data_IF_669546474490
#
_entry.id   IF_669546474490
#
_cell.length_a   1.000
_cell.length_b   1.000
_cell.length_c   1.000
_cell.angle_alpha   90.00
_cell.angle_beta   90.00
_cell.angle_gamma   90.00
#
_symmetry.space_group_name_H-M   'P 1'
#
loop_
_entity.id
_entity.type
_entity.pdbx_description
1 polymer ?
#
# COMPACT_ATOMS: atom_id res chain seq x y z
N UNK A 1 -18.45 38.11 -11.79
CA UNK A 1 -17.51 36.67 -11.95
C UNK A 1 -18.38 35.76 -12.16
N UNK A 2 -17.14 35.28 -13.50
CA UNK A 2 -17.76 33.80 -13.77
C UNK A 2 -17.59 32.84 -12.85
N UNK A 3 -18.50 32.05 -12.75
CA UNK A 3 -18.34 30.44 -11.87
C UNK A 3 -17.24 29.95 -12.14
N UNK A 4 -16.27 29.50 -12.14
CA UNK A 4 -14.88 28.79 -12.91
C UNK A 4 -16.13 27.40 -12.48
N UNK A 5 -16.75 27.08 -13.75
CA UNK A 5 -16.98 25.33 -14.01
C UNK A 5 -15.72 24.70 -13.64
N UNK A 6 -16.11 23.76 -12.33
CA UNK A 6 -15.17 22.66 -12.29
C UNK A 6 -14.57 22.04 -13.58
N UNK A 7 -13.33 21.81 -13.45
CA UNK A 7 -12.93 21.17 -14.67
C UNK A 7 -13.19 20.04 -14.98
N UNK A 8 -14.10 19.71 -16.34
CA UNK A 8 -14.49 18.05 -16.66
C UNK A 8 -13.37 17.31 -17.25
N UNK A 9 -13.57 15.50 -17.24
CA UNK A 9 -12.28 15.06 -17.94
C UNK A 9 -12.74 14.30 -19.05
N UNK A 10 -11.73 14.62 -19.56
CA UNK A 10 -11.64 14.91 -21.02
C UNK A 10 -10.75 13.47 -22.02
N UNK A 11 -10.03 12.67 -21.03
CA UNK A 11 -9.76 11.42 -21.64
C UNK A 11 -9.12 11.11 -20.44
N UNK A 12 -9.24 9.84 -20.55
CA UNK A 12 -8.55 8.81 -20.39
C UNK A 12 -7.32 7.83 -20.33
N UNK A 13 -6.01 7.49 -20.65
CA UNK A 13 -5.54 6.84 -20.90
C UNK A 13 -4.78 5.51 -20.10
N UNK A 14 -4.58 4.21 -20.49
CA UNK A 14 -4.37 2.89 -19.29
C UNK A 14 -3.26 2.54 -20.20
N UNK A 15 -1.81 2.08 -19.35
CA UNK A 15 -0.98 1.61 -19.85
C UNK A 15 -0.63 0.30 -19.28
N UNK A 16 -0.57 -0.93 -19.65
CA UNK A 16 0.01 -2.24 -19.34
C UNK A 16 1.75 -1.86 -19.24
N UNK A 17 2.26 -2.28 -17.65
CA UNK A 17 3.95 -2.27 -18.25
C UNK A 17 4.06 -3.57 -17.33
N UNK A 18 5.79 -3.51 -17.39
CA UNK A 18 6.02 -5.03 -16.32
C UNK A 18 7.23 -4.41 -16.16
N UNK A 19 7.73 -3.54 -14.88
CA UNK A 19 9.03 -3.58 -14.65
C UNK A 19 9.84 -4.13 -14.12
N UNK A 20 11.34 -4.61 -14.56
CA UNK A 20 11.60 -5.94 -13.64
C UNK A 20 12.24 -4.98 -12.37
N UNK A 21 12.32 -5.93 -11.35
CA UNK A 21 12.62 -6.08 -9.78
C UNK A 21 14.29 -5.75 -9.99
N UNK A 22 15.03 -5.07 -9.47
CA UNK A 22 16.37 -4.64 -9.32
C UNK A 22 16.98 -5.48 -8.36
N UNK A 23 16.07 -6.44 -7.53
CA UNK A 23 16.58 -8.18 -7.18
C UNK A 23 14.83 -8.81 -6.90
N UNK A 24 15.27 -9.72 -7.24
CA UNK A 24 13.76 -10.34 -7.16
C UNK A 24 13.32 -10.62 -5.71
N UNK A 25 11.84 -10.73 -5.89
CA UNK A 25 11.39 -10.69 -4.09
C UNK A 25 10.92 -11.71 -4.22
N UNK A 26 11.49 -12.55 -3.09
CA UNK A 26 10.73 -14.20 -2.96
C UNK A 26 9.55 -14.00 -1.41
N UNK A 27 8.74 -14.58 -1.78
CA UNK A 27 7.43 -14.77 -0.81
C UNK A 27 6.93 -16.70 -0.71
N UNK A 28 6.17 -16.49 0.09
CA UNK A 28 5.67 -18.07 0.54
C UNK A 28 4.79 -18.28 -0.62
N UNK A 29 4.37 -17.96 -1.69
CA UNK A 29 3.56 -17.88 -2.88
C UNK A 29 4.40 -17.88 -4.36
N UNK A 30 5.33 -17.87 -4.03
CA UNK A 30 6.84 -17.48 -5.24
C UNK A 30 7.68 -16.44 -5.42
N UNK A 31 8.70 -16.35 -6.32
CA UNK A 31 9.76 -15.32 -6.73
C UNK A 31 8.74 -14.09 -7.60
N UNK A 32 8.77 -12.92 -7.17
CA UNK A 32 8.21 -11.53 -8.01
C UNK A 32 9.51 -11.08 -8.52
N UNK A 33 9.49 -11.36 -9.27
CA UNK A 33 11.15 -10.71 -10.75
C UNK A 33 10.44 -9.53 -11.30
N UNK A 34 9.22 -9.12 -11.31
CA UNK A 34 8.81 -8.05 -11.86
C UNK A 34 7.44 -7.19 -11.34
N UNK A 35 7.49 -5.85 -11.87
CA UNK A 35 6.10 -5.12 -11.27
C UNK A 35 5.21 -4.96 -12.18
N UNK A 36 4.15 -6.09 -12.39
CA UNK A 36 3.05 -5.88 -13.33
C UNK A 36 2.18 -4.90 -12.69
N UNK A 37 2.09 -3.84 -13.25
CA UNK A 37 1.54 -2.39 -13.35
C UNK A 37 0.81 -1.92 -14.28
N UNK A 38 -0.40 -1.39 -13.73
CA UNK A 38 -1.34 -0.56 -14.51
C UNK A 38 -1.35 0.69 -14.23
N UNK A 39 -0.96 1.92 -15.14
CA UNK A 39 -0.79 2.93 -14.87
C UNK A 39 -2.23 3.73 -15.76
N UNK A 40 -2.54 4.58 -14.90
CA UNK A 40 -3.62 5.23 -15.22
C UNK A 40 -3.16 6.74 -15.59
N UNK A 41 -3.64 7.67 -16.57
CA UNK A 41 -3.71 9.09 -16.61
C UNK A 41 -5.11 9.73 -17.07
N UNK A 42 -5.56 10.51 -16.71
CA UNK A 42 -6.81 11.13 -16.32
C UNK A 42 -6.97 12.85 -16.77
N UNK A 43 -6.65 13.06 -18.20
CA UNK A 43 -6.50 14.90 -18.63
C UNK A 43 -7.66 15.40 -18.37
N UNK A 44 -7.70 16.38 -18.01
CA UNK A 44 -9.13 17.11 -18.07
C UNK A 44 -9.06 18.59 -19.04
N UNK A 45 -10.19 19.13 -18.61
CA UNK A 45 -10.59 20.12 -19.68
C UNK A 45 -9.47 21.13 -20.10
N UNK A 46 -9.09 21.42 -18.93
CA UNK A 46 -8.03 22.52 -18.74
C UNK A 46 -6.80 21.88 -19.05
N UNK A 47 -6.48 20.96 -19.25
CA UNK A 47 -5.07 20.58 -19.65
C UNK A 47 -4.08 19.48 -18.11
N UNK A 48 -4.59 19.67 -17.51
CA UNK A 48 -3.80 19.07 -16.42
C UNK A 48 -4.34 17.08 -16.71
N UNK A 49 -3.30 16.96 -16.04
CA UNK A 49 -2.86 15.34 -16.10
C UNK A 49 -2.37 14.53 -15.09
N UNK A 50 -3.46 13.95 -14.28
CA UNK A 50 -3.32 13.17 -13.06
C UNK A 50 -2.90 12.27 -13.09
N UNK A 51 -2.12 11.02 -12.43
CA UNK A 51 -1.67 9.73 -12.38
C UNK A 51 -2.20 9.29 -11.24
N UNK A 52 -2.44 8.11 -11.87
CA UNK A 52 -1.94 6.73 -10.90
C UNK A 52 -1.56 5.34 -11.33
N UNK A 53 -1.28 4.32 -10.38
CA UNK A 53 -0.78 2.89 -10.19
C UNK A 53 -1.18 2.38 -9.74
N UNK A 54 -1.16 1.06 -10.21
CA UNK A 54 -2.11 0.04 -9.81
C UNK A 54 -1.12 -1.24 -9.38
N UNK A 55 -0.73 -1.99 -8.81
CA UNK A 55 0.17 -3.14 -8.67
C UNK A 55 -0.90 -4.44 -8.79
N UNK A 56 -0.71 -5.36 -9.82
CA UNK A 56 -1.56 -6.49 -10.49
C UNK A 56 -1.45 -8.05 -9.77
N UNK A 57 -0.18 -8.09 -8.76
CA UNK A 57 0.80 -9.12 -8.20
C UNK A 57 0.81 -9.52 -9.03
N UNK A 58 0.31 -10.12 -9.79
CA UNK A 58 0.87 -11.38 -11.31
C UNK A 58 0.47 -10.87 -12.60
N UNK A 59 1.27 -11.35 -13.52
CA UNK A 59 1.34 -11.02 -14.68
C UNK A 59 0.08 -11.49 -15.58
N UNK A 60 -0.45 -12.41 -15.15
CA UNK A 60 -2.02 -12.59 -15.52
C UNK A 60 -2.80 -12.04 -15.42
N UNK A 61 -2.88 -10.96 -13.86
CA UNK A 61 -3.92 -10.02 -14.38
C UNK A 61 -3.75 -8.67 -15.04
N UNK A 62 -2.39 -8.46 -15.44
CA UNK A 62 -1.92 -7.60 -15.95
C UNK A 62 -2.81 -6.70 -17.08
N UNK A 63 -3.11 -7.26 -17.89
CA UNK A 63 -4.22 -7.00 -19.10
C UNK A 63 -5.54 -7.36 -18.88
N UNK A 64 -6.44 -8.02 -18.31
CA UNK A 64 -7.71 -7.91 -17.70
C UNK A 64 -8.10 -6.56 -16.73
N UNK A 65 -6.50 -6.53 -15.53
CA UNK A 65 -7.10 -4.87 -14.90
C UNK A 65 -6.89 -3.95 -15.87
N UNK A 66 -6.19 -3.65 -16.64
CA UNK A 66 -5.78 -2.78 -17.34
C UNK A 66 -7.18 -2.45 -18.77
N UNK A 67 -7.54 -3.72 -19.28
CA UNK A 67 -8.61 -3.20 -19.95
C UNK A 67 -10.28 -2.71 -19.27
N UNK A 68 -10.21 -3.63 -17.99
CA UNK A 68 -11.08 -3.49 -16.82
C UNK A 68 -11.20 -1.51 -16.88
N UNK A 69 -9.89 -0.85 -16.81
CA UNK A 69 -9.75 0.15 -16.18
C UNK A 69 -10.61 1.31 -17.57
N UNK A 70 -9.75 0.87 -18.64
CA UNK A 70 -10.16 1.38 -19.68
C UNK A 70 -11.52 1.44 -19.95
N UNK A 71 -12.18 0.00 -19.81
CA UNK A 71 -13.45 0.19 -20.23
C UNK A 71 -14.42 1.49 -19.54
N UNK A 72 -13.97 1.58 -18.16
CA UNK A 72 -14.36 3.15 -17.27
C UNK A 72 -14.54 3.94 -18.12
N UNK A 73 -14.13 4.28 -19.37
CA UNK A 73 -13.55 5.73 -20.07
C UNK A 73 -15.60 5.92 -20.32
N UNK A 74 -16.10 5.43 -20.68
CA UNK A 74 -17.31 5.75 -20.96
C UNK A 74 -18.05 6.47 -19.61
N UNK A 75 -17.74 5.88 -19.13
CA UNK A 75 -18.41 6.50 -17.21
C UNK A 75 -17.59 7.69 -16.45
N UNK A 76 -16.33 7.92 -17.10
CA UNK A 76 -15.79 8.84 -16.62
C UNK A 76 -15.77 10.13 -17.37
N UNK A 77 -15.11 9.72 -18.64
CA UNK A 77 -15.01 11.20 -19.92
C UNK A 77 -16.29 12.13 -19.64
N UNK A 78 -16.17 13.06 -19.78
CA UNK A 78 -17.59 14.33 -19.42
C UNK A 78 -17.77 14.32 -18.28
N UNK A 79 -17.43 13.61 -17.02
CA UNK A 79 -18.07 14.05 -15.68
C UNK A 79 -17.07 14.91 -15.53
N UNK A 80 -17.63 15.83 -14.29
CA UNK A 80 -16.92 16.83 -13.47
C UNK A 80 -15.62 16.28 -12.47
N UNK A 81 -14.36 16.92 -12.33
CA UNK A 81 -13.05 16.59 -11.41
C UNK A 81 -13.69 16.52 -10.61
N UNK A 82 -15.06 15.56 -9.75
CA UNK A 82 -15.38 15.78 -8.41
C UNK A 82 -14.86 13.76 -7.92
N UNK A 83 -13.72 13.89 -7.23
CA UNK A 83 -13.70 12.42 -6.58
C UNK A 83 -14.27 11.83 -6.08
N UNK A 84 -15.09 12.48 -5.56
CA UNK A 84 -15.84 11.80 -4.12
C UNK A 84 -17.31 11.44 -5.19
N UNK A 85 -18.07 12.01 -5.47
CA UNK A 85 -19.28 12.26 -6.86
C UNK A 85 -18.54 10.63 -7.58
N UNK A 86 -17.85 10.81 -8.10
CA UNK A 86 -16.95 9.87 -9.23
C UNK A 86 -17.22 8.43 -8.60
N UNK A 87 -16.38 8.07 -6.98
CA UNK A 87 -16.75 6.97 -6.82
C UNK A 87 -17.67 6.83 -6.24
N UNK A 88 -18.65 7.42 -5.55
CA UNK A 88 -20.19 6.93 -5.40
C UNK A 88 -20.97 6.40 -6.94
N UNK A 89 -21.45 6.82 -8.03
CA UNK A 89 -21.65 6.74 -8.88
C UNK A 89 -20.91 5.25 -8.99
N UNK A 90 -19.49 5.06 -9.41
CA UNK A 90 -18.85 4.14 -10.18
C UNK A 90 -18.94 2.62 -8.92
N UNK A 91 -19.15 3.03 -7.95
CA UNK A 91 -19.72 2.02 -7.12
C UNK A 91 -20.98 1.32 -7.11
N UNK A 92 -22.17 2.46 -7.16
CA UNK A 92 -23.45 2.08 -7.60
C UNK A 92 -23.18 1.14 -8.40
N UNK A 93 -22.90 1.43 -9.84
CA UNK A 93 -22.80 0.72 -11.37
C UNK A 93 -22.24 -0.58 -10.79
N UNK A 94 -21.34 -0.66 -10.31
CA UNK A 94 -20.80 -2.24 -9.62
C UNK A 94 -21.58 -3.03 -8.86
N UNK A 95 -22.72 -2.65 -7.96
CA UNK A 95 -22.97 -3.08 -7.05
C UNK A 95 -23.19 -4.04 -6.85
N UNK A 96 -23.92 -4.68 -8.18
CA UNK A 96 -24.15 -6.81 -8.45
C UNK A 96 -23.03 -7.32 -8.50
N UNK A 97 -22.02 -6.47 -9.17
CA UNK A 97 -20.58 -7.14 -9.68
C UNK A 97 -20.11 -7.63 -7.88
N UNK A 98 -19.96 -6.58 -7.38
CA UNK A 98 -18.86 -6.21 -6.25
C UNK A 98 -18.04 -5.20 -6.77
N UNK A 99 -17.20 -4.42 -5.09
CA UNK A 99 -16.29 -3.65 -5.92
C UNK A 99 -14.76 -4.22 -5.15
N UNK A 100 -14.88 -5.46 -5.22
CA UNK A 100 -13.65 -6.10 -4.64
C UNK A 100 -12.67 -6.71 -5.61
N UNK A 101 -11.67 -7.16 -5.44
CA UNK A 101 -10.63 -7.94 -6.78
C UNK A 101 -10.54 -6.32 -7.90
N UNK A 102 -10.58 -7.25 -9.40
CA UNK A 102 -10.05 -6.70 -10.39
C UNK A 102 -11.29 -5.02 -10.28
N UNK A 103 -12.33 -5.07 -9.84
CA UNK A 103 -13.12 -4.55 -10.14
C UNK A 103 -12.81 -2.88 -9.02
N UNK A 104 -12.43 -3.28 -8.05
CA UNK A 104 -12.17 -2.45 -6.80
C UNK A 104 -10.59 -1.81 -6.86
N UNK A 105 -9.78 -3.11 -7.73
CA UNK A 105 -8.55 -1.87 -8.41
C UNK A 105 -8.97 -1.00 -9.17
N UNK A 106 -9.61 -1.36 -10.04
CA UNK A 106 -9.82 -0.13 -11.29
C UNK A 106 -10.57 0.70 -10.46
N UNK A 107 -11.68 0.83 -10.12
CA UNK A 107 -11.98 2.02 -9.10
C UNK A 107 -11.73 2.65 -8.25
N UNK A 108 -10.17 2.16 -7.54
CA UNK A 108 -9.05 3.10 -7.29
C UNK A 108 -8.65 3.50 -8.15
N UNK A 109 -7.82 2.94 -8.90
CA UNK A 109 -6.83 3.42 -10.05
C UNK A 109 -7.41 4.88 -10.85
N UNK A 110 -8.74 4.82 -11.05
CA UNK A 110 -9.93 6.16 -11.10
C UNK A 110 -9.64 7.05 -9.86
N UNK A 111 -10.06 6.63 -8.94
CA UNK A 111 -9.99 7.68 -7.30
C UNK A 111 -8.68 8.01 -7.50
N UNK A 112 -7.71 7.43 -7.74
CA UNK A 112 -6.27 7.84 -7.35
C UNK A 112 -6.19 8.83 -8.13
N UNK A 113 -6.10 9.28 -9.62
CA UNK A 113 -5.93 9.85 -10.78
C UNK A 113 -6.63 10.97 -10.68
N UNK A 114 -7.78 10.74 -9.96
CA UNK A 114 -8.59 11.99 -9.88
C UNK A 114 -8.17 12.68 -8.98
N UNK A 115 -8.20 11.86 -7.63
CA UNK A 115 -7.34 12.84 -6.87
C UNK A 115 -6.03 13.97 -7.06
N UNK A 116 -5.12 12.99 -7.97
CA UNK A 116 -3.81 13.49 -7.96
C UNK A 116 -4.15 14.47 -9.33
N UNK A 117 -5.10 14.85 -10.25
CA UNK A 117 -5.56 15.75 -11.02
C UNK A 117 -6.09 16.76 -10.59
N UNK A 118 -6.97 16.67 -9.35
CA UNK A 118 -7.61 17.87 -8.36
C UNK A 118 -6.59 18.40 -7.79
N UNK A 119 -5.34 17.95 -7.12
CA UNK A 119 -4.33 18.69 -6.15
C UNK A 119 -3.44 19.51 -7.53
N UNK A 120 -3.20 18.72 -8.54
CA UNK A 120 -2.23 19.38 -9.55
C UNK A 120 -3.34 20.64 -10.56
N UNK A 121 -4.52 20.71 -10.32
CA UNK A 121 -5.12 21.80 -10.56
C UNK A 121 -4.93 23.07 -9.94
N UNK A 122 -4.85 23.00 -8.69
CA UNK A 122 -4.72 23.85 -7.89
C UNK A 122 -3.21 24.15 -7.54
N UNK A 123 -2.38 23.17 -8.47
CA UNK A 123 -0.89 23.69 -8.03
C UNK A 123 -0.12 23.03 -6.62
N UNK A 124 -1.26 21.97 -6.01
CA UNK A 124 -0.64 21.68 -4.47
C UNK A 124 -0.11 20.52 -4.68
N UNK A 125 0.33 19.68 -3.30
CA UNK A 125 0.42 18.15 -3.26
C UNK A 125 -0.84 17.70 -2.47
N UNK A 126 -1.46 16.83 -2.70
CA UNK A 126 -2.84 16.27 -2.03
C UNK A 126 -2.98 16.32 -0.71
N UNK A 127 -1.43 16.58 -0.02
CA UNK A 127 -1.39 16.23 1.54
C UNK A 127 -1.65 18.17 1.84
N UNK A 128 -1.38 18.69 1.00
CA UNK A 128 -1.80 20.38 1.23
C UNK A 128 -3.02 20.66 0.50
N UNK A 129 -3.59 19.70 -0.38
CA UNK A 129 -4.97 19.82 -1.03
C UNK A 129 -6.07 19.88 -0.05
N UNK A 130 -5.94 18.79 1.02
CA UNK A 130 -6.45 18.06 2.19
C UNK A 130 -6.06 18.71 3.36
N UNK A 131 -5.43 20.24 3.55
CA UNK A 131 -5.36 20.74 4.81
C UNK A 131 -4.29 20.30 5.39
N UNK A 132 -3.16 19.29 5.17
CA UNK A 132 -2.33 18.91 6.32
C UNK A 132 -1.34 19.28 6.35
N UNK A 133 0.09 18.76 6.78
CA UNK A 133 1.26 19.30 6.62
C UNK A 133 2.21 18.47 6.74
N UNK A 134 3.54 17.91 6.56
CA UNK A 134 4.11 17.19 6.91
C UNK A 134 4.87 17.02 7.93
N UNK A 135 4.57 15.12 8.30
CA UNK A 135 5.23 14.88 9.61
C UNK A 135 5.95 14.25 9.66
N UNK A 136 6.79 13.78 10.72
CA UNK A 136 7.74 12.76 10.76
C UNK A 136 7.52 11.07 10.29
N UNK A 137 7.25 10.45 10.06
CA UNK A 137 6.51 9.60 9.63
C UNK A 137 7.65 8.43 9.30
N UNK A 138 8.21 7.26 10.49
CA UNK A 138 9.19 6.61 10.41
C UNK A 138 8.60 5.12 9.19
N UNK A 139 9.69 5.11 8.21
CA UNK A 139 9.35 4.07 7.19
C UNK A 139 10.82 3.07 8.12
N UNK A 140 9.94 1.64 6.86
CA UNK A 140 10.67 0.57 7.14
C UNK A 140 10.92 -0.55 5.68
N UNK A 141 12.42 -1.06 5.42
CA UNK A 141 12.62 -1.44 4.43
C UNK A 141 11.90 -2.84 4.41
N UNK A 142 11.50 -3.47 2.78
CA UNK A 142 10.72 -4.95 2.52
C UNK A 142 12.29 -6.02 2.61
N UNK A 143 12.04 -7.30 3.12
CA UNK A 143 12.73 -8.35 3.34
C UNK A 143 11.94 -9.76 2.96
N UNK A 144 12.65 -10.03 2.25
CA UNK A 144 11.84 -11.18 1.25
C UNK A 144 12.21 -12.49 2.12
N UNK A 145 11.66 -13.89 1.61
CA UNK A 145 11.53 -15.27 2.38
C UNK A 145 13.20 -16.22 1.78
N UNK A 146 13.65 -15.33 2.92
CA UNK A 146 15.46 -15.70 1.30
C UNK A 146 16.43 -16.71 2.77
N UNK A 147 15.65 -16.60 4.12
CA UNK A 147 17.09 -17.85 4.50
C UNK A 147 17.18 -16.43 5.50
N UNK A 148 17.66 -17.23 7.14
CA UNK A 148 18.58 -16.38 8.03
C UNK A 148 19.60 -15.26 7.53
N UNK A 149 20.64 -15.86 6.37
CA UNK A 149 22.14 -15.53 6.18
C UNK A 149 21.28 -14.25 5.40
N UNK A 150 20.96 -14.23 3.84
CA UNK A 150 20.23 -13.50 3.16
C UNK A 150 19.12 -12.57 3.78
N UNK A 151 18.23 -12.83 4.65
CA UNK A 151 17.50 -11.59 5.53
C UNK A 151 18.27 -10.82 6.21
N UNK A 152 19.57 -11.29 6.74
CA UNK A 152 20.18 -10.52 7.86
C UNK A 152 21.07 -9.60 6.89
N UNK A 153 21.34 -10.05 5.27
CA UNK A 153 22.10 -9.23 4.79
C UNK A 153 21.13 -8.04 4.22
N UNK A 154 20.09 -8.24 3.64
CA UNK A 154 19.07 -7.26 3.31
C UNK A 154 18.70 -6.46 4.04
N UNK A 155 18.38 -7.01 5.42
CA UNK A 155 18.44 -5.90 6.62
C UNK A 155 19.26 -4.94 6.97
N UNK A 156 20.49 -5.52 6.98
CA UNK A 156 21.59 -4.78 7.16
C UNK A 156 21.85 -3.72 6.17
N UNK A 157 21.90 -3.92 4.82
CA UNK A 157 21.98 -2.89 3.63
C UNK A 157 20.25 -2.10 3.87
N UNK A 158 19.59 -2.15 4.48
CA UNK A 158 18.20 -1.03 4.64
C UNK A 158 18.56 -0.38 5.88
N UNK A 159 19.32 -0.62 7.18
CA UNK A 159 19.77 -0.08 8.14
C UNK A 159 20.93 1.09 7.38
N UNK A 160 21.61 0.26 6.67
CA UNK A 160 22.91 1.47 6.02
C UNK A 160 22.21 2.40 5.26
N UNK A 161 21.29 1.81 4.71
CA UNK A 161 20.17 3.47 3.60
C UNK A 161 19.63 4.31 4.81
N UNK A 162 19.97 4.13 5.96
CA UNK A 162 19.29 5.07 7.09
C UNK A 162 17.92 4.43 7.63
N UNK A 163 17.44 3.02 7.27
CA UNK A 163 15.83 2.75 7.36
C UNK A 163 15.96 2.34 9.06
N UNK A 164 14.71 2.58 10.19
CA UNK A 164 14.86 2.63 11.38
C UNK A 164 13.83 1.40 11.39
N UNK A 165 13.67 0.99 10.72
CA UNK A 165 12.83 -0.96 10.76
C UNK A 165 13.24 -1.62 9.35
N UNK A 166 12.60 -2.75 9.51
CA UNK A 166 12.62 -3.89 8.52
C UNK A 166 11.45 -4.96 8.53
N UNK A 167 11.40 -5.38 7.49
CA UNK A 167 10.08 -6.25 7.14
C UNK A 167 10.21 -7.47 6.59
N UNK A 168 10.29 -8.50 7.41
CA UNK A 168 10.76 -9.96 6.93
C UNK A 168 9.51 -11.18 6.42
N UNK A 169 9.88 -11.61 5.47
CA UNK A 169 8.54 -12.72 5.47
C UNK A 169 9.34 -13.76 5.74
N UNK A 170 8.14 -14.83 6.80
CA UNK A 170 8.58 -15.68 7.59
C UNK A 170 7.24 -16.58 7.27
N UNK A 171 7.20 -17.72 8.03
CA UNK A 171 6.54 -19.18 8.03
C UNK A 171 7.43 -20.30 7.06
N UNK A 172 8.46 -20.85 7.50
CA UNK A 172 8.95 -21.52 7.19
C UNK A 172 8.95 -23.00 7.57
N UNK A 173 9.09 -23.78 7.65
CA UNK A 173 8.77 -24.92 8.18
C UNK A 173 8.44 -25.35 9.72
N UNK A 174 9.71 -24.90 10.48
CA UNK A 174 9.36 -24.66 11.79
C UNK A 174 9.29 -23.35 12.34
N UNK A 175 8.94 -23.02 13.36
CA UNK A 175 9.02 -22.33 14.13
C UNK A 175 10.74 -21.53 14.51
N UNK A 176 11.36 -22.67 14.77
CA UNK A 176 13.07 -22.44 15.26
C UNK A 176 13.34 -21.88 13.64
N UNK A 177 12.75 -22.10 12.44
CA UNK A 177 13.65 -21.59 11.37
C UNK A 177 13.15 -19.80 11.41
N UNK A 178 11.96 -19.65 11.62
CA UNK A 178 11.29 -18.38 11.97
C UNK A 178 12.65 -17.49 12.72
N UNK A 179 12.62 -18.28 13.85
CA UNK A 179 13.23 -17.48 15.21
C UNK A 179 14.30 -17.24 14.34
N UNK A 180 15.52 -17.97 13.39
CA UNK A 180 16.89 -18.26 13.26
C UNK A 180 16.83 -16.87 12.65
N UNK A 181 16.00 -16.57 11.72
CA UNK A 181 15.88 -15.20 10.55
C UNK A 181 15.94 -14.13 11.43
N UNK A 182 14.21 -14.63 12.74
CA UNK A 182 14.03 -13.24 13.15
C UNK A 182 15.63 -12.70 13.85
N UNK A 183 16.56 -13.48 14.45
CA UNK A 183 17.69 -13.32 15.17
C UNK A 183 19.06 -12.96 14.70
N UNK A 184 19.08 -13.71 13.47
CA UNK A 184 19.78 -13.35 12.22
C UNK A 184 19.91 -11.86 12.04
N UNK A 185 18.79 -11.21 11.60
CA UNK A 185 18.36 -9.81 11.38
C UNK A 185 18.53 -8.77 12.11
N UNK A 186 18.62 -9.41 13.69
CA UNK A 186 18.48 -8.38 14.99
C UNK A 186 20.47 -8.54 15.08
N UNK A 187 20.95 -9.17 14.84
CA UNK A 187 22.29 -9.26 15.06
C UNK A 187 22.97 -8.21 14.05
N UNK A 188 22.80 -8.20 12.70
CA UNK A 188 22.70 -7.60 11.62
C UNK A 188 22.74 -5.79 12.04
N UNK A 189 20.91 -5.56 12.45
CA UNK A 189 20.87 -4.47 12.53
C UNK A 189 20.80 -3.73 13.89
N UNK A 190 21.18 -4.37 14.89
CA UNK A 190 21.48 -4.33 16.44
C UNK A 190 19.77 -3.56 16.80
N UNK A 191 19.79 -3.16 18.29
CA UNK A 191 18.86 -3.09 19.13
C UNK A 191 17.86 -1.91 18.52
N UNK A 192 18.87 -0.77 17.95
CA UNK A 192 17.90 0.31 17.56
C UNK A 192 17.22 0.09 16.39
N UNK A 193 17.30 -1.15 15.49
CA UNK A 193 16.13 -1.04 14.32
C UNK A 193 15.30 -1.96 14.94
N UNK A 194 13.58 -1.24 14.57
CA UNK A 194 12.48 -2.31 14.35
C UNK A 194 12.52 -3.19 13.31
N UNK A 195 11.88 -4.56 13.98
CA UNK A 195 12.06 -5.87 13.32
C UNK A 195 10.25 -6.44 13.50
N UNK A 196 10.26 -6.36 12.14
CA UNK A 196 8.69 -6.59 11.87
C UNK A 196 8.13 -8.20 10.94
N UNK A 197 7.70 -8.76 11.27
CA UNK A 197 7.30 -10.53 10.24
C UNK A 197 5.91 -10.23 9.57
N UNK A 198 6.08 -11.42 8.90
CA UNK A 198 4.69 -11.40 8.02
C UNK A 198 4.66 -12.55 7.70
N UNK A 199 3.61 -13.31 7.72
CA UNK A 199 3.26 -14.75 7.17
C UNK A 199 2.51 -14.93 5.94
N UNK A 200 2.10 -13.92 5.77
CA UNK A 200 1.06 -13.92 4.40
C UNK A 200 0.26 -14.69 3.99
N UNK A 201 -0.94 -15.06 5.45
CA UNK A 201 -1.72 -15.74 5.76
C UNK A 201 -1.66 -17.07 5.47
N UNK A 202 -0.61 -17.52 5.54
CA UNK A 202 0.42 -18.69 6.12
C UNK A 202 -0.27 -20.26 6.50
N UNK A 203 -0.61 -19.64 7.69
CA UNK A 203 -1.17 -20.33 8.91
C UNK A 203 -2.23 -20.51 9.02
N UNK A 204 -2.90 -21.83 9.99
CA UNK A 204 -4.45 -22.00 10.75
C UNK A 204 -3.64 -20.58 12.21
N UNK A 205 -4.96 -20.43 12.44
CA UNK A 205 -5.23 -20.30 13.60
C UNK A 205 -4.32 -20.67 14.68
N UNK A 206 -5.12 -21.75 14.83
CA UNK A 206 -4.23 -22.95 15.97
C UNK A 206 -2.57 -22.53 15.93
N UNK A 207 -2.27 -22.76 14.62
CA UNK A 207 -0.48 -22.65 14.66
C UNK A 207 0.20 -21.33 14.72
N UNK A 208 -0.85 -20.21 14.28
CA UNK A 208 -0.45 -18.99 14.63
C UNK A 208 -0.41 -18.74 16.03
N UNK A 209 -1.25 -18.95 16.66
CA UNK A 209 -1.20 -19.04 18.21
C UNK A 209 0.26 -19.83 18.89
N UNK A 210 0.55 -20.99 18.32
CA UNK A 210 1.34 -21.89 18.96
C UNK A 210 3.02 -21.35 18.67
N UNK A 211 2.83 -20.65 17.49
CA UNK A 211 4.40 -20.30 16.92
C UNK A 211 4.51 -18.54 17.54
N UNK A 212 3.18 -18.12 17.55
CA UNK A 212 3.47 -16.80 17.88
C UNK A 212 3.94 -17.06 20.00
N UNK A 213 3.98 -17.94 20.90
CA UNK A 213 4.04 -17.92 21.67
C UNK A 213 5.53 -18.21 22.00
N UNK A 214 6.15 -18.53 21.04
CA UNK A 214 7.82 -18.56 20.89
C UNK A 214 8.37 -17.26 20.11
N UNK A 215 7.42 -16.47 19.68
CA UNK A 215 8.20 -15.45 19.13
C UNK A 215 8.07 -14.32 19.99
N UNK A 216 7.34 -14.74 20.86
CA UNK A 216 6.78 -13.00 21.88
C UNK A 216 8.11 -13.08 22.79
N UNK A 217 9.09 -13.35 22.87
CA UNK A 217 10.24 -13.22 23.60
C UNK A 217 11.22 -12.59 22.32
N UNK A 218 11.19 -12.32 21.27
CA UNK A 218 12.44 -11.71 20.31
C UNK A 218 12.14 -10.42 19.53
N UNK A 219 11.11 -9.73 20.52
CA UNK A 219 11.33 -8.07 20.38
C UNK A 219 10.53 -7.55 19.00
N UNK A 220 9.76 -8.23 18.57
CA UNK A 220 9.34 -8.16 17.33
C UNK A 220 8.33 -6.34 17.75
N UNK A 221 8.12 -5.85 16.80
CA UNK A 221 6.90 -4.83 16.95
C UNK A 221 5.91 -5.41 16.85
N UNK A 222 5.93 -5.61 15.19
CA UNK A 222 4.34 -6.65 14.99
C UNK A 222 4.37 -8.15 14.33
N UNK A 223 3.79 -8.83 14.62
CA UNK A 223 3.22 -10.13 13.28
C UNK A 223 2.43 -9.55 12.70
N UNK A 224 2.75 -10.14 11.24
CA UNK A 224 1.58 -9.59 9.92
C UNK A 224 0.96 -10.73 9.29
N UNK A 225 -0.42 -10.23 9.23
CA UNK A 225 -0.93 -11.45 8.23
C UNK A 225 -0.56 -12.96 8.73
N UNK A 226 -1.15 -13.26 10.11
CA UNK A 226 -0.57 -14.95 10.51
C UNK A 226 -1.77 -15.95 10.30
N UNK A 227 -3.21 -15.69 10.11
CA UNK A 227 -4.00 -15.86 9.17
C UNK A 227 -4.80 -15.76 8.16
N UNK A 228 -5.25 -16.15 7.61
CA UNK A 228 -6.36 -15.75 6.27
C UNK A 228 -7.00 -14.41 6.32
N UNK A 229 -6.74 -13.32 5.30
CA UNK A 229 -7.37 -12.01 5.85
C UNK A 229 -8.95 -11.89 6.16
N UNK A 230 -9.77 -12.62 5.82
CA UNK A 230 -11.19 -12.75 5.79
C UNK A 230 -11.53 -13.66 7.05
N UNK A 231 -10.52 -13.79 7.55
CA UNK A 231 -11.04 -14.97 9.05
C UNK A 231 -10.63 -14.13 10.24
N UNK A 232 -11.39 -12.74 10.45
CA UNK A 232 -11.24 -11.94 11.59
C UNK A 232 -11.09 -12.78 12.73
N UNK A 233 -12.15 -13.66 13.27
CA UNK A 233 -12.16 -14.34 14.08
C UNK A 233 -11.44 -15.39 14.42
N UNK A 234 -10.54 -15.67 13.44
CA UNK A 234 -9.48 -16.69 13.74
C UNK A 234 -8.14 -15.17 14.37
N UNK A 235 -8.05 -14.24 13.23
CA UNK A 235 -6.87 -12.76 13.69
C UNK A 235 -7.47 -12.71 15.58
N UNK A 236 -8.48 -12.83 15.73
CA UNK A 236 -8.85 -11.83 16.54
C UNK A 236 -8.84 -13.10 17.96
N UNK A 237 -8.48 -14.30 17.89
CA UNK A 237 -8.13 -15.26 18.60
C UNK A 237 -6.82 -15.19 19.09
N UNK A 238 -6.16 -15.27 17.35
CA UNK A 238 -4.14 -14.88 17.59
C UNK A 238 -4.09 -14.01 18.57
N UNK A 239 -4.88 -11.83 18.05
CA UNK A 239 -4.52 -11.38 18.96
C UNK A 239 -4.75 -11.36 19.91
N UNK A 240 -5.47 -12.14 20.88
CA UNK A 240 -5.98 -12.24 21.99
C UNK A 240 -4.73 -13.08 22.72
N UNK A 241 -4.31 -14.24 21.95
CA UNK A 241 -3.30 -14.95 22.51
C UNK A 241 -2.08 -14.38 22.68
N UNK A 242 -1.34 -13.68 21.41
CA UNK A 242 -0.16 -12.98 21.86
C UNK A 242 0.05 -11.95 22.29
N UNK A 243 1.40 -11.80 23.12
CA UNK A 243 2.03 -10.51 23.55
C UNK A 243 2.45 -9.53 22.53
N UNK A 244 3.18 -10.33 21.39
CA UNK A 244 3.17 -9.22 20.37
C UNK A 244 2.52 -8.90 19.51
N UNK A 245 2.22 -7.66 19.04
CA UNK A 245 0.66 -7.24 18.35
C UNK A 245 0.70 -7.83 17.19
N UNK A 246 -0.28 -7.59 16.69
CA UNK A 246 -0.71 -8.20 15.07
C UNK A 246 -0.95 -6.91 14.54
N UNK A 247 -0.25 -7.08 13.33
CA UNK A 247 -1.03 -6.11 11.92
C UNK A 247 -1.47 -6.58 10.32
N UNK A 248 -2.88 -6.06 10.63
CA UNK A 248 -3.56 -6.45 9.66
C UNK A 248 -4.14 -5.71 8.36
N UNK A 249 -4.47 -6.08 7.15
CA UNK A 249 -5.28 -4.89 6.22
C UNK A 249 -4.67 -4.92 5.17
N UNK A 250 -3.51 -5.08 4.84
CA UNK A 250 -3.26 -5.05 3.18
C UNK A 250 -4.14 -5.69 2.17
N UNK A 251 -4.50 -6.57 2.37
CA UNK A 251 -5.43 -7.41 2.00
C UNK A 251 -7.30 -7.34 2.34
N UNK A 252 -7.45 -6.16 2.69
CA UNK A 252 -8.52 -5.56 2.97
C UNK A 252 -9.54 -4.92 1.95
N UNK A 253 -10.82 -5.26 1.49
CA UNK A 253 -11.20 -4.47 0.14
C UNK A 253 -12.47 -3.65 0.95
N UNK A 254 -12.43 -2.43 0.76
CA UNK A 254 -12.98 -1.17 1.51
C UNK A 254 -12.91 -1.17 2.97
N UNK A 255 -13.45 -0.17 3.24
CA UNK A 255 -13.44 0.24 4.72
C UNK A 255 -14.77 -0.36 5.35
N UNK A 256 -15.10 -1.65 4.81
CA UNK A 256 -16.61 -2.80 5.13
C UNK A 256 -15.82 -4.01 6.09
N UNK A 257 -14.56 -4.34 4.88
CA UNK A 257 -13.45 -5.35 5.83
C UNK A 257 -13.11 -4.06 6.85
N UNK A 258 -12.72 -3.72 7.10
CA UNK A 258 -11.94 -2.46 7.98
C UNK A 258 -13.08 -2.35 8.93
N UNK A 259 -14.33 -2.52 8.73
CA UNK A 259 -15.28 -2.65 9.78
C UNK A 259 -15.53 -3.86 10.44
N UNK A 260 -15.83 -4.85 10.18
CA UNK A 260 -16.00 -6.23 10.30
C UNK A 260 -14.26 -6.99 11.35
N UNK A 261 -13.02 -6.25 11.01
CA UNK A 261 -11.46 -6.30 11.69
C UNK A 261 -11.88 -5.50 13.08
N UNK A 262 -12.31 -4.11 12.98
CA UNK A 262 -12.65 -3.75 14.08
C UNK A 262 -13.19 -4.63 14.94
N UNK A 263 -14.55 -4.63 14.46
CA UNK A 263 -15.84 -5.21 15.22
C UNK A 263 -15.31 -6.61 16.14
N UNK A 264 -14.32 -7.45 15.48
CA UNK A 264 -14.18 -8.45 15.70
C UNK A 264 -12.76 -8.44 16.31
N UNK A 265 -12.11 -7.23 16.90
CA UNK A 265 -10.81 -7.04 17.45
C UNK A 265 -9.49 -7.96 16.79
N UNK A 266 -9.99 -7.95 15.36
CA UNK A 266 -8.73 -8.89 15.03
C UNK A 266 -7.28 -8.41 14.73
N UNK A 267 -6.92 -7.23 15.19
CA UNK A 267 -5.43 -6.90 14.88
C UNK A 267 -5.46 -5.27 15.80
N UNK A 268 -4.20 -5.42 16.65
CA UNK A 268 -3.94 -4.50 17.36
C UNK A 268 -3.30 -2.98 16.76
N UNK A 269 -3.35 -3.40 15.22
CA UNK A 269 -2.34 -1.87 14.36
C UNK A 269 -2.66 -3.22 12.47
N UNK A 270 -3.55 -1.74 11.85
CA UNK A 270 -4.06 -1.85 10.90
C UNK A 270 -2.80 -1.52 9.80
N UNK A 271 -2.91 -1.94 8.72
CA UNK A 271 -2.23 -1.73 7.38
C UNK A 271 -2.78 -1.35 6.17
N UNK A 272 -3.20 -0.15 5.67
CA UNK A 272 -3.78 0.08 4.50
C UNK A 272 -2.84 -0.09 3.20
N UNK A 273 -3.25 -0.72 2.24
CA UNK A 273 -3.16 -0.51 1.11
C UNK A 273 -4.05 0.32 0.25
N UNK A 274 -3.82 1.39 -0.56
CA UNK A 274 -4.50 2.58 -0.88
C UNK A 274 -5.45 1.76 -2.02
N UNK A 275 -4.53 0.66 -2.77
CA UNK A 275 -5.53 0.41 -4.03
C UNK A 275 -6.72 -0.40 -3.48
N UNK A 276 -6.45 -0.94 -2.68
CA UNK A 276 -7.76 -2.32 -1.89
C UNK A 276 -8.22 -1.64 -1.44
N UNK A 277 -7.74 -0.41 -0.40
CA UNK A 277 -9.17 0.44 1.00
C UNK A 277 -9.85 1.09 -0.27
N UNK A 278 -9.90 1.43 -2.02
CA UNK A 278 -10.17 2.15 -2.11
C UNK A 278 -10.15 3.66 -2.57
N UNK A 279 -8.81 3.22 -3.61
CA UNK A 279 -8.16 4.19 -3.48
C UNK A 279 -8.16 5.73 -2.12
N UNK A 280 -8.03 7.03 -2.80
CA UNK A 280 -7.72 7.71 -1.74
C UNK A 280 -8.83 8.22 -0.92
N UNK A 281 -9.86 8.37 -1.62
CA UNK A 281 -11.01 8.18 -0.80
C UNK A 281 -11.54 7.15 0.28
N UNK A 282 -11.29 6.12 0.16
CA UNK A 282 -11.47 4.86 1.14
C UNK A 282 -10.38 4.98 2.07
N UNK A 283 -9.22 5.53 1.60
CA UNK A 283 -8.24 5.78 2.56
C UNK A 283 -8.70 6.60 3.94
N UNK A 284 -9.14 7.84 3.34
CA UNK A 284 -9.30 8.63 4.17
C UNK A 284 -10.58 8.96 5.46
N UNK A 285 -11.39 7.75 4.70
CA UNK A 285 -12.96 6.91 5.19
C UNK A 285 -12.07 6.33 6.18
N UNK A 286 -11.41 5.50 5.95
CA UNK A 286 -10.59 4.31 7.01
C UNK A 286 -9.89 4.46 7.97
N UNK A 287 -8.87 5.75 7.44
CA UNK A 287 -8.25 6.33 8.87
C UNK A 287 -9.02 7.13 9.82
N UNK A 288 -10.17 7.97 9.24
CA UNK A 288 -10.78 8.44 10.34
C UNK A 288 -11.65 7.17 11.13
N UNK A 289 -12.02 6.03 10.89
CA UNK A 289 -12.53 4.65 11.08
C UNK A 289 -11.14 4.45 12.71
N UNK A 290 -10.19 4.04 11.89
CA UNK A 290 -9.25 3.71 13.01
C UNK A 290 -8.88 4.68 14.01
N UNK A 291 -8.72 5.75 13.72
CA UNK A 291 -8.59 7.33 14.50
C UNK A 291 -9.99 7.13 15.87
N UNK A 292 -10.86 7.07 15.26
CA UNK A 292 -12.35 6.94 16.42
C UNK A 292 -12.15 6.04 17.30
N UNK A 293 -11.58 5.23 16.68
CA UNK A 293 -10.52 4.08 17.98
C UNK A 293 -9.26 3.83 18.26
N UNK A 294 -8.59 4.63 18.48
CA UNK A 294 -7.01 4.89 18.59
C UNK A 294 -6.20 3.85 18.48
N UNK A 295 -6.74 3.30 16.61
CA UNK A 295 -5.76 2.24 16.39
C UNK A 295 -4.65 2.92 15.25
N UNK A 296 -3.58 2.63 15.41
CA UNK A 296 -2.44 2.71 14.91
C UNK A 296 -2.83 2.57 13.47
N UNK A 297 -2.04 3.11 12.28
CA UNK A 297 -2.13 2.98 11.02
C UNK A 297 -0.70 3.04 10.15
N UNK A 298 -0.49 1.51 9.56
CA UNK A 298 0.73 1.82 8.85
C UNK A 298 0.18 1.76 7.34
N UNK A 299 0.85 2.11 5.81
CA UNK A 299 1.04 1.51 4.73
C UNK A 299 1.45 0.50 4.00
N UNK A 300 0.63 -0.25 3.45
CA UNK A 300 1.22 -1.15 2.58
C UNK A 300 1.42 -0.35 0.81
N UNK A 301 2.83 -0.67 0.51
CA UNK A 301 3.07 -0.47 -0.88
C UNK A 301 3.07 1.17 -0.69
N UNK A 302 2.70 1.64 -2.33
CA UNK A 302 2.96 3.04 -2.77
C UNK A 302 3.08 4.27 -2.17
N UNK A 303 4.70 3.74 -1.89
CA UNK A 303 5.61 5.28 -0.71
C UNK A 303 4.98 6.29 -1.31
N UNK A 304 4.76 7.34 -2.34
CA UNK A 304 4.77 8.40 -3.01
C UNK A 304 3.33 8.94 -2.64
N UNK A 305 2.07 7.96 -2.58
CA UNK A 305 0.99 8.37 -2.60
C UNK A 305 0.84 7.60 -0.66
N UNK A 306 1.10 6.70 -0.15
CA UNK A 306 0.85 6.68 0.60
C UNK A 306 1.78 7.29 2.17
N UNK A 307 2.81 7.84 1.79
CA UNK A 307 3.91 8.69 2.53
C UNK A 307 2.58 10.35 2.64
N UNK A 308 1.86 10.99 1.41
CA UNK A 308 1.09 11.84 1.80
C UNK A 308 0.09 11.23 2.60
N UNK A 309 -1.12 10.55 2.56
CA UNK A 309 -2.05 9.80 3.23
C UNK A 309 -1.81 9.96 4.46
N UNK A 310 -0.47 8.85 4.90
CA UNK A 310 -0.02 9.00 6.47
C UNK A 310 0.19 10.09 7.36
N UNK A 311 0.59 11.14 6.67
CA UNK A 311 1.09 12.32 7.15
C UNK A 311 -0.92 13.04 7.45
N UNK A 312 -1.39 12.67 6.52
CA UNK A 312 -2.97 12.83 6.83
C UNK A 312 -3.72 12.23 8.07
N UNK A 313 -3.29 10.96 8.48
CA UNK A 313 -3.94 10.17 9.26
C UNK A 313 -3.74 10.29 10.84
N UNK A 314 -4.36 10.70 11.27
CA UNK A 314 -4.03 11.39 13.00
C UNK A 314 -3.50 10.07 13.47
N UNK A 315 -3.77 9.01 13.47
CA UNK A 315 -3.27 7.42 14.05
C UNK A 315 -2.01 7.10 13.25
N UNK A 316 -1.35 7.92 12.38
CA UNK A 316 0.01 6.99 11.17
C UNK A 316 0.94 6.47 12.29
N UNK A 317 0.87 5.13 11.91
CA UNK A 317 2.31 4.55 12.33
C UNK A 317 3.68 4.49 11.92
N UNK A 318 4.06 3.33 10.50
CA UNK A 318 4.85 3.33 9.31
C UNK A 318 4.25 3.19 8.13
N UNK A 319 5.43 3.87 7.12
CA UNK A 319 5.67 3.53 5.85
C UNK A 319 6.36 2.23 5.45
N UNK A 320 5.54 1.53 4.65
CA UNK A 320 6.43 0.41 4.14
C UNK A 320 7.00 0.85 2.78
N UNK A 321 8.08 0.97 2.68
CA UNK A 321 9.14 1.03 1.30
C UNK A 321 9.53 -0.47 0.41
N UNK A 322 9.07 0.23 -0.90
CA UNK A 322 9.47 -0.71 -1.48
C UNK A 322 9.84 0.33 -3.05
N UNK A 323 10.93 0.01 -3.51
CA UNK A 323 11.31 1.03 -4.81
C UNK A 323 11.10 -0.02 -6.25
N UNK A 324 9.91 -0.90 -5.95
CA UNK A 324 9.39 -1.81 -7.11
C UNK A 324 8.91 -1.01 -8.60
N UNK A 325 8.85 0.60 -8.38
CA UNK A 325 8.43 0.88 -9.70
C UNK A 325 9.06 2.30 -10.06
N UNK A 326 10.22 2.80 -8.64
CA UNK A 326 11.82 3.45 -8.98
C UNK A 326 11.85 3.89 -10.43
N UNK A 327 11.99 2.67 -11.23
CA UNK A 327 12.54 3.01 -12.38
C UNK A 327 11.31 3.66 -13.83
N UNK A 328 10.40 3.76 -13.58
CA UNK A 328 9.56 4.80 -14.43
C UNK A 328 8.90 5.80 -13.50
N UNK A 329 9.62 6.20 -12.58
CA UNK A 329 9.21 7.92 -12.12
C UNK A 329 10.35 8.37 -12.54
N UNK A 330 9.78 9.84 -12.20
CA UNK A 330 10.67 10.74 -12.27
C UNK A 330 11.44 11.11 -10.98
N UNK A 331 10.66 10.89 -9.96
CA UNK A 331 11.46 11.61 -8.70
C UNK A 331 10.64 10.51 -7.59
N UNK A 332 11.32 9.24 -7.32
CA UNK A 332 11.14 8.34 -6.43
C UNK A 332 10.90 9.22 -5.26
N UNK A 333 10.03 8.66 -4.27
CA UNK A 333 9.81 8.80 -2.70
C UNK A 333 10.91 8.73 -2.26
N UNK A 334 11.98 9.92 -1.37
CA UNK A 334 13.13 9.52 -0.49
C UNK A 334 12.91 8.93 1.11
N UNK A 335 13.60 8.72 1.08
CA UNK A 335 13.82 7.94 2.57
C UNK A 335 15.01 8.80 3.31
N UNK A 336 14.78 9.95 4.20
CA UNK A 336 16.03 10.78 4.74
C UNK A 336 16.22 10.30 6.32
N UNK A 337 17.12 9.77 7.18
CA UNK A 337 17.44 9.52 8.21
C UNK A 337 16.01 8.62 8.74
N UNK A 338 15.68 7.70 8.24
CA UNK A 338 14.64 6.55 8.77
C UNK A 338 13.03 7.28 8.06
N UNK A 339 13.17 8.07 7.86
CA UNK A 339 11.66 9.56 7.76
C UNK A 339 11.29 9.91 6.19
N UNK A 340 10.46 9.45 6.50
CA UNK A 340 9.46 10.20 4.84
C UNK A 340 10.22 11.43 4.40
N UNK A 341 10.33 11.90 3.44
CA UNK A 341 10.69 13.34 2.74
C UNK A 341 9.60 13.51 1.94
N UNK A 342 9.09 14.67 1.94
CA UNK A 342 7.90 15.43 0.83
C UNK A 342 8.63 16.80 0.67
N UNK A 343 9.02 16.72 0.40
CA UNK A 343 9.97 18.38 -0.28
C UNK A 343 9.67 18.14 -2.11
N UNK A 344 8.77 19.36 -2.30
CA UNK A 344 7.82 19.25 -3.23
C UNK A 344 7.20 19.03 -4.17
N UNK A 345 6.34 18.00 -3.89
CA UNK A 345 5.45 16.80 -4.83
C UNK A 345 4.48 17.56 -4.78
N UNK A 346 4.16 17.44 -6.19
CA UNK A 346 2.64 18.21 -6.40
C UNK A 346 1.78 17.07 -6.93
N UNK A 347 0.75 17.21 -6.76
CA UNK A 347 -0.20 16.10 -6.45
C UNK A 347 0.28 15.27 -5.58
N UNK A 348 0.14 13.78 -5.96
CA UNK A 348 0.37 12.46 -5.32
C UNK A 348 1.63 11.96 -5.54
N UNK A 349 2.06 12.98 -5.63
CA UNK A 349 4.13 12.96 -5.96
C UNK A 349 4.38 11.68 -7.49
N UNK A 350 3.21 11.02 -7.74
CA UNK A 350 3.57 10.27 -9.22
C UNK A 350 3.45 10.97 -10.30
N UNK A 351 4.81 10.67 -10.85
CA UNK A 351 5.01 11.45 -12.20
C UNK A 351 5.83 10.51 -12.56
N UNK A 352 5.45 10.03 -14.18
CA UNK A 352 6.26 9.17 -15.16
C UNK A 352 7.21 9.47 -15.95
N UNK A 353 8.41 8.86 -15.74
CA UNK A 353 9.57 8.86 -16.68
C UNK A 353 9.00 8.29 -18.10
N UNK A 354 8.46 9.14 -18.78
CA UNK A 354 8.11 8.52 -20.08
C UNK A 354 8.77 7.84 -20.99
N UNK A 355 10.08 8.35 -20.78
CA UNK A 355 11.23 7.35 -21.47
C UNK A 355 11.34 5.56 -21.12
N UNK A 356 11.66 5.58 -19.84
CA UNK A 356 11.52 4.63 -19.12
C UNK A 356 10.08 3.92 -19.36
N UNK A 357 8.78 4.24 -18.92
CA UNK A 357 7.70 3.79 -19.27
C UNK A 357 7.57 3.24 -20.87
N UNK A 358 8.00 3.92 -21.81
CA UNK A 358 8.01 3.02 -23.00
C UNK A 358 8.67 1.83 -23.30
N UNK A 359 9.91 1.56 -22.09
CA UNK A 359 10.76 0.89 -22.39
C UNK A 359 9.81 -0.55 -22.20
N UNK A 360 9.02 -0.32 -21.12
CA UNK A 360 8.40 -2.13 -19.93
C UNK A 360 6.84 -2.03 -20.43
N UNK A 361 6.66 -1.42 -21.67
CA UNK A 361 5.43 -1.71 -22.18
C UNK A 361 5.42 -3.23 -22.31
N UNK A 362 3.89 -3.61 -22.24
CA UNK A 362 3.52 -5.32 -22.19
C UNK A 362 2.29 -5.81 -22.96
#
# INVERSE_FOLDING_TARGET
MAHDSMPSIRALRVRAVRVPLAQPHQTASGTVSESPLVLTDITTSDGVVGHSVVFTYTPTALKPTAELVQNLEPLVVGQPLAPLLLEQELAKRFRLLGTQGLVGMALAAIDMALWDAMARSHSLSLLQLQGGAAKPIPAYGAVGFDGAEACARTAYDWAQQGFTGVKAKIGYATVQDDVAVIRAMRKAVGDGVAIMVDYNQSLTPAEAVQRLHVLDGEGLTWVEEPTLAHDYAGHAQVAQAARTPIQCGENWWGTQDLQHAIDAGASDFVMLDVMKIGGVTGWLRAAAMAHAKGIRVSSHLWPELSAQLLCLTPTAHWLEYADWWNPILHEPLQIKNGMLALDGATGTGVAWNEKSVNQYVA
#
